data_IF_138098717526
#
_entry.id   IF_138098717526
#
_cell.length_a   1.000
_cell.length_b   1.000
_cell.length_c   1.000
_cell.angle_alpha   90.00
_cell.angle_beta   90.00
_cell.angle_gamma   90.00
#
_symmetry.space_group_name_H-M   'P 1'
#
loop_
_entity.id
_entity.type
_entity.pdbx_description
1 polymer ?
#
# COMPACT_ATOMS: atom_id res chain seq x y z
N UNK A 1 4.27 -7.48 -10.31
CA UNK A 1 4.84 -8.42 -11.32
C UNK A 1 4.05 -8.31 -12.20
N UNK A 2 4.58 -8.42 -13.70
CA UNK A 2 3.64 -8.77 -15.16
C UNK A 2 4.49 -9.55 -15.70
N UNK A 3 3.63 -10.79 -15.98
CA UNK A 3 4.13 -11.92 -16.92
C UNK A 3 3.52 -12.04 -18.04
N UNK A 4 4.14 -12.58 -19.28
CA UNK A 4 3.60 -12.95 -20.44
C UNK A 4 4.28 -14.25 -20.93
N UNK A 5 3.98 -15.27 -22.05
CA UNK A 5 4.80 -16.62 -21.80
C UNK A 5 6.15 -16.34 -22.36
N UNK A 6 6.76 -15.01 -22.36
CA UNK A 6 7.90 -14.65 -23.21
C UNK A 6 8.79 -14.24 -22.31
N UNK A 7 8.14 -13.37 -20.99
CA UNK A 7 8.36 -12.55 -20.26
C UNK A 7 8.04 -12.48 -19.15
N UNK A 8 8.93 -12.15 -17.97
CA UNK A 8 8.33 -11.73 -16.56
C UNK A 8 9.10 -9.96 -16.52
N UNK A 9 8.70 -9.06 -15.49
CA UNK A 9 9.07 -7.95 -15.32
C UNK A 9 8.63 -8.03 -13.82
N UNK A 10 9.81 -7.49 -12.86
CA UNK A 10 9.38 -7.14 -11.13
C UNK A 10 9.55 -5.69 -11.27
N UNK A 11 9.05 -5.04 -10.52
CA UNK A 11 9.45 -4.07 -10.24
C UNK A 11 9.40 -3.80 -8.46
N UNK A 12 9.93 -3.29 -7.70
CA UNK A 12 10.25 -3.33 -6.62
C UNK A 12 9.75 -2.22 -5.95
N UNK A 13 9.10 -1.73 -4.89
CA UNK A 13 8.98 0.28 -4.21
C UNK A 13 8.62 -0.03 -3.12
N UNK A 14 9.61 0.53 -2.79
CA UNK A 14 9.60 0.59 -1.00
C UNK A 14 8.84 1.95 -0.54
N UNK A 15 8.12 1.84 0.39
CA UNK A 15 7.17 3.05 0.65
C UNK A 15 7.87 3.30 2.89
N UNK A 16 8.90 4.05 2.79
CA UNK A 16 8.86 4.39 4.39
C UNK A 16 7.60 5.39 5.21
N UNK A 17 7.15 4.68 6.11
CA UNK A 17 6.73 5.04 7.06
C UNK A 17 6.74 5.52 8.61
N UNK A 18 6.57 6.63 9.01
CA UNK A 18 7.01 7.12 10.14
C UNK A 18 5.31 7.48 11.02
N UNK A 19 5.09 6.27 11.95
CA UNK A 19 4.09 6.51 13.15
C UNK A 19 4.36 7.67 14.41
N UNK A 20 3.36 8.55 14.58
CA UNK A 20 3.54 9.59 15.95
C UNK A 20 3.62 7.98 17.09
N UNK A 21 3.94 8.83 18.04
CA UNK A 21 3.70 8.61 19.57
C UNK A 21 2.15 8.43 19.40
N UNK A 22 2.29 6.38 19.71
CA UNK A 22 0.99 6.04 19.65
C UNK A 22 1.22 5.62 21.73
N UNK A 23 0.07 5.61 22.40
CA UNK A 23 0.11 6.03 23.64
C UNK A 23 -0.14 4.12 23.88
N UNK A 24 -0.27 3.62 25.43
CA UNK A 24 -1.19 1.95 25.06
C UNK A 24 -2.70 2.07 25.18
N UNK A 25 -3.24 3.32 25.89
CA UNK A 25 -5.00 3.55 25.12
C UNK A 25 -5.51 3.43 24.24
N UNK A 26 -4.73 4.69 23.22
CA UNK A 26 -4.64 4.17 21.46
C UNK A 26 -4.84 2.92 20.95
N UNK A 27 -3.83 2.42 21.72
CA UNK A 27 -2.77 1.02 20.68
C UNK A 27 -4.56 -0.08 21.18
N UNK A 28 -4.53 0.17 22.84
CA UNK A 28 -5.71 -0.94 22.77
C UNK A 28 -6.98 -0.81 22.37
N UNK A 29 -7.64 0.71 22.06
CA UNK A 29 -8.99 1.25 21.74
C UNK A 29 -8.72 0.76 20.10
N UNK A 30 -7.64 1.06 19.45
CA UNK A 30 -7.76 0.44 17.97
C UNK A 30 -7.66 -1.11 18.11
N UNK A 31 -6.88 -1.52 18.67
CA UNK A 31 -7.17 -3.44 18.81
C UNK A 31 -8.73 -3.30 18.84
N UNK A 32 -9.44 -3.13 19.90
CA UNK A 32 -10.75 -3.24 19.87
C UNK A 32 -11.76 -3.16 18.82
N UNK A 33 -11.15 -2.55 17.88
CA UNK A 33 -11.99 -1.89 16.52
C UNK A 33 -12.41 -3.17 15.55
N UNK A 34 -11.24 -4.33 15.87
CA UNK A 34 -11.10 -5.06 15.32
C UNK A 34 -10.28 -4.91 13.56
N UNK A 35 -10.48 -3.88 13.58
CA UNK A 35 -9.31 -3.54 12.23
C UNK A 35 -8.18 -4.01 12.13
N UNK A 36 -7.31 -4.30 13.24
CA UNK A 36 -5.89 -4.78 13.10
C UNK A 36 -5.72 -6.37 12.62
N UNK A 37 -6.84 -6.99 13.19
CA UNK A 37 -7.08 -8.08 12.64
C UNK A 37 -6.28 -9.28 11.92
N UNK A 38 -6.81 -8.56 10.75
CA UNK A 38 -6.31 -9.29 9.34
C UNK A 38 -5.17 -8.22 8.76
N UNK A 39 -4.69 -7.42 9.43
CA UNK A 39 -3.31 -6.62 9.01
C UNK A 39 -2.06 -6.72 8.98
N UNK A 40 -1.50 -7.16 7.98
CA UNK A 40 0.43 -7.35 8.37
C UNK A 40 1.25 -5.50 9.27
N UNK A 41 1.56 -6.17 9.69
CA UNK A 41 1.97 -5.03 11.14
C UNK A 41 0.44 -4.73 12.23
N UNK A 42 -0.41 -4.97 12.14
CA UNK A 42 -1.52 -4.60 12.75
C UNK A 42 -1.97 -3.49 12.63
N UNK A 43 -2.12 -2.53 11.55
CA UNK A 43 -2.67 -1.51 11.22
C UNK A 43 -3.08 -1.91 10.06
N UNK A 44 -4.38 -0.70 9.43
CA UNK A 44 -4.40 -0.41 8.09
C UNK A 44 -4.38 0.94 7.74
N UNK A 45 -3.65 1.30 6.62
CA UNK A 45 -3.63 3.14 6.28
C UNK A 45 -5.27 3.34 5.66
N UNK A 46 -6.02 2.92 5.29
CA UNK A 46 -7.52 2.97 4.89
C UNK A 46 -8.25 3.42 5.85
N UNK A 47 -7.58 3.24 7.08
CA UNK A 47 -9.45 2.89 7.82
C UNK A 47 -8.74 3.80 9.22
N UNK A 48 -9.03 3.44 10.18
CA UNK A 48 -9.31 4.00 11.67
C UNK A 48 -7.52 4.13 11.78
N UNK A 49 -6.76 3.14 11.37
CA UNK A 49 -5.22 3.12 11.64
C UNK A 49 -4.32 4.79 10.99
N UNK A 50 -5.57 4.95 9.94
CA UNK A 50 -4.82 5.75 9.26
C UNK A 50 -4.42 7.42 10.29
N UNK A 51 -4.87 7.82 11.25
CA UNK A 51 -4.49 8.52 12.61
C UNK A 51 -3.35 8.43 13.38
N UNK A 52 -2.51 7.30 13.02
CA UNK A 52 -1.01 7.01 13.43
C UNK A 52 -0.35 7.29 12.73
N UNK A 53 -0.15 7.64 11.41
CA UNK A 53 0.98 8.11 10.18
C UNK A 53 0.89 9.30 10.57
N UNK A 54 2.21 9.49 10.66
CA UNK A 54 2.17 10.96 10.56
C UNK A 54 3.81 11.48 9.31
N UNK A 55 4.36 10.54 8.71
CA UNK A 55 5.06 10.81 7.66
C UNK A 55 4.87 9.40 6.90
N UNK A 56 4.55 10.06 5.30
CA UNK A 56 4.91 8.69 4.59
C UNK A 56 6.29 9.43 3.41
N UNK A 57 7.18 8.57 3.30
CA UNK A 57 7.81 8.59 2.19
C UNK A 57 7.62 7.82 1.05
N UNK A 58 7.36 7.35 -0.47
CA UNK A 58 7.25 6.89 -1.12
C UNK A 58 5.56 6.57 -1.52
N UNK A 59 5.53 5.57 -1.87
CA UNK A 59 3.86 5.24 -2.73
C UNK A 59 2.64 5.10 -1.79
N UNK A 60 1.73 5.99 -1.72
CA UNK A 60 0.69 5.42 -0.67
C UNK A 60 -0.24 4.32 -1.40
N UNK A 61 -0.18 3.85 -2.52
CA UNK A 61 -0.94 2.96 -3.21
C UNK A 61 -0.19 1.67 -3.24
N UNK A 62 1.58 1.53 -2.92
CA UNK A 62 2.12 0.74 -2.72
C UNK A 62 1.63 0.11 -1.11
N UNK A 63 1.44 0.88 -0.31
CA UNK A 63 1.00 0.66 1.15
C UNK A 63 -0.46 -0.11 1.23
N UNK A 64 -1.46 0.62 0.11
CA UNK A 64 -2.96 -0.41 0.43
C UNK A 64 -2.60 -1.70 -0.50
N UNK A 65 -1.34 -1.71 -1.35
CA UNK A 65 -1.20 -3.08 -2.14
C UNK A 65 -0.81 -3.18 -3.30
N UNK A 66 -0.98 -2.22 -3.84
CA UNK A 66 -0.26 -2.29 -5.35
C UNK A 66 0.12 -0.83 -5.65
N UNK A 67 1.47 -0.80 -6.33
CA UNK A 67 2.13 1.01 -6.08
C UNK A 67 1.18 1.08 -7.93
N UNK A 68 0.40 2.19 -8.08
CA UNK A 68 -0.39 2.30 -9.57
C UNK A 68 0.27 2.75 -10.19
N UNK A 69 1.42 4.11 -9.83
CA UNK A 69 2.52 4.79 -11.03
C UNK A 69 3.47 3.54 -11.55
N UNK A 70 3.77 2.96 -10.46
CA UNK A 70 4.66 1.67 -11.33
C UNK A 70 4.29 0.20 -11.80
N UNK A 71 3.00 0.00 -11.47
CA UNK A 71 2.43 -1.05 -12.23
C UNK A 71 1.92 -0.07 -13.34
N UNK A 72 1.08 0.95 -13.53
CA UNK A 72 0.85 1.34 -14.76
C UNK A 72 2.05 1.44 -15.51
N UNK A 73 3.15 1.72 -15.56
CA UNK A 73 4.47 2.09 -16.29
C UNK A 73 5.18 0.83 -16.25
N UNK A 74 4.63 -0.68 -15.57
CA UNK A 74 5.15 -1.84 -15.92
C UNK A 74 4.18 -2.40 -17.08
N UNK A 75 2.39 -2.57 -17.22
CA UNK A 75 1.48 -2.67 -18.55
C UNK A 75 2.02 -2.13 -19.75
N UNK A 76 2.33 -0.38 -19.45
CA UNK A 76 2.82 0.00 -20.77
C UNK A 76 3.93 -0.77 -21.25
N UNK A 77 4.91 -1.35 -20.83
CA UNK A 77 5.96 -2.01 -21.45
C UNK A 77 5.39 -2.93 -21.33
N UNK A 78 4.05 -3.57 -21.58
CA UNK A 78 3.66 -4.66 -21.67
C UNK A 78 2.31 -4.30 -23.11
N UNK A 79 2.61 -3.33 -23.39
CA UNK A 79 1.61 -2.60 -24.34
C UNK A 79 -0.12 -2.11 -24.13
N UNK A 80 -0.01 -2.76 -22.59
CA UNK A 80 -1.40 -2.27 -21.97
C UNK A 80 -1.36 -0.97 -21.40
N UNK A 81 -2.07 -0.22 -22.23
CA UNK A 81 -2.61 1.11 -21.81
C UNK A 81 -3.73 1.27 -20.71
N UNK A 82 -3.73 1.89 -19.86
CA UNK A 82 -4.38 2.33 -18.73
C UNK A 82 -4.93 3.71 -18.43
N UNK A 83 -4.57 3.94 -19.96
CA UNK A 83 -5.85 5.17 -20.07
C UNK A 83 -6.64 4.83 -21.26
N UNK A 84 -7.50 3.91 -21.00
CA UNK A 84 -8.84 3.39 -21.76
C UNK A 84 -9.90 4.10 -21.76
N UNK A 85 -10.65 4.30 -22.74
CA UNK A 85 -11.72 4.95 -22.79
C UNK A 85 -13.32 3.92 -21.69
N UNK A 86 -14.29 4.77 -21.39
CA UNK A 86 -15.00 3.32 -20.62
C UNK A 86 -16.08 3.04 -20.96
#
# INVERSE_FOLDING_TARGET
>A
AVACEERVEVQLVVTQMRFRIITPAESEAYWASGEPADKAGAYGIQGLGAIFVEHINGSYSAVVGLPLAETAALLDRFGISCWQPA
#
